data_IF_063851868271
#
_entry.id   IF_063851868271
#
_cell.length_a   1.000
_cell.length_b   1.000
_cell.length_c   1.000
_cell.angle_alpha   90.00
_cell.angle_beta   90.00
_cell.angle_gamma   90.00
#
_symmetry.space_group_name_H-M   'P 1'
#
loop_
_entity.id
_entity.type
_entity.pdbx_description
1 polymer ?
#
# COMPACT_ATOMS: atom_id res chain seq x y z
N UNK A 1 -33.18 3.38 -15.17
CA UNK A 1 -32.50 2.32 -14.13
C UNK A 1 -31.06 2.22 -14.47
N UNK A 2 -30.28 3.01 -14.11
CA UNK A 2 -28.74 2.19 -14.03
C UNK A 2 -27.93 3.07 -13.19
N UNK A 3 -27.85 3.24 -11.59
CA UNK A 3 -27.43 4.23 -10.43
C UNK A 3 -26.08 3.71 -10.32
N UNK A 4 -25.46 2.92 -11.28
CA UNK A 4 -23.93 2.37 -10.97
C UNK A 4 -23.13 2.84 -12.38
N UNK A 5 -23.28 4.20 -12.92
CA UNK A 5 -22.03 4.32 -13.54
C UNK A 5 -20.29 5.10 -13.05
N UNK A 6 -19.28 4.77 -12.70
CA UNK A 6 -18.53 4.89 -11.85
C UNK A 6 -18.03 6.61 -12.77
N UNK A 7 -19.14 7.47 -12.97
CA UNK A 7 -18.62 8.17 -13.96
C UNK A 7 -18.56 9.65 -13.26
N UNK A 8 -17.41 10.29 -13.20
CA UNK A 8 -16.76 11.68 -11.87
C UNK A 8 -16.41 11.85 -10.57
N UNK A 9 -16.86 11.92 -10.17
CA UNK A 9 -16.08 12.49 -8.23
C UNK A 9 -15.55 10.99 -7.86
N UNK A 10 -15.95 9.92 -8.06
CA UNK A 10 -16.10 8.20 -7.31
C UNK A 10 -14.45 7.84 -8.25
N UNK A 11 -14.78 8.02 -9.63
CA UNK A 11 -13.24 7.68 -10.27
C UNK A 11 -12.21 8.83 -10.01
N UNK A 12 -11.96 9.50 -9.99
CA UNK A 12 -10.99 11.00 -9.37
C UNK A 12 -11.05 10.34 -7.73
N UNK A 13 -11.77 10.36 -7.06
CA UNK A 13 -11.02 9.73 -5.14
C UNK A 13 -10.15 8.40 -5.38
N UNK A 14 -11.09 7.44 -6.28
CA UNK A 14 -9.84 6.03 -6.65
C UNK A 14 -8.30 6.50 -7.17
N UNK A 15 -8.63 7.25 -8.40
CA UNK A 15 -7.55 7.68 -8.38
C UNK A 15 -6.34 8.44 -6.99
N UNK A 16 -6.67 9.50 -6.60
CA UNK A 16 -6.41 9.88 -5.66
C UNK A 16 -5.61 9.32 -4.48
N UNK A 17 -6.64 8.05 -4.06
CA UNK A 17 -6.07 7.11 -2.82
C UNK A 17 -5.04 5.80 -3.75
N UNK A 18 -4.76 5.73 -4.81
CA UNK A 18 -4.02 4.98 -5.46
C UNK A 18 -2.53 5.80 -6.07
N UNK A 19 -2.75 7.19 -5.67
CA UNK A 19 -1.54 7.91 -5.93
C UNK A 19 -0.92 7.99 -4.35
N UNK A 20 -2.06 7.53 -3.42
CA UNK A 20 -1.36 7.78 -1.75
C UNK A 20 -0.41 6.22 -1.63
N UNK A 21 -1.07 5.24 -2.36
CA UNK A 21 0.45 4.55 -2.35
C UNK A 21 1.14 4.25 -2.21
N UNK A 22 1.51 5.09 -3.30
CA UNK A 22 3.36 5.27 -3.75
C UNK A 22 4.12 5.79 -2.57
N UNK A 23 3.44 6.84 -2.04
CA UNK A 23 3.65 7.83 -0.78
C UNK A 23 3.36 6.67 0.71
N UNK A 24 3.30 5.88 0.36
CA UNK A 24 2.81 5.26 1.53
C UNK A 24 3.41 3.67 1.65
N UNK A 25 3.52 2.91 0.44
CA UNK A 25 4.69 1.91 0.31
C UNK A 25 5.98 2.75 0.77
N UNK A 26 6.75 3.79 0.19
CA UNK A 26 7.61 4.36 0.99
C UNK A 26 8.16 4.60 2.08
N UNK A 27 6.75 5.37 2.58
CA UNK A 27 7.43 5.34 4.08
C UNK A 27 6.88 3.97 5.06
N UNK A 28 6.57 3.25 4.60
CA UNK A 28 6.24 1.82 5.43
C UNK A 28 7.80 1.16 5.09
N UNK A 29 8.06 1.29 3.91
CA UNK A 29 9.35 0.76 3.72
C UNK A 29 10.96 1.68 4.37
N UNK A 30 10.72 2.86 4.71
CA UNK A 30 11.48 3.66 5.42
C UNK A 30 11.45 3.51 6.73
N UNK A 31 9.85 2.93 7.16
CA UNK A 31 10.22 2.64 8.83
C UNK A 31 10.64 0.60 9.20
N UNK A 32 10.46 0.45 8.04
CA UNK A 32 11.14 -1.08 8.12
C UNK A 32 12.27 -1.40 8.21
N UNK A 33 12.97 -0.60 7.31
CA UNK A 33 14.52 -0.41 7.36
C UNK A 33 15.16 0.69 8.14
N UNK A 34 14.69 1.14 9.21
CA UNK A 34 14.81 1.92 9.87
C UNK A 34 14.91 0.66 11.51
N UNK A 35 13.93 0.38 11.54
CA UNK A 35 13.53 -1.13 12.55
C UNK A 35 15.02 -1.89 12.17
N UNK A 36 15.37 -1.96 10.68
CA UNK A 36 15.99 -3.46 10.95
C UNK A 36 17.69 -2.86 11.24
N UNK A 37 18.16 -1.24 10.92
CA UNK A 37 18.81 -0.94 11.45
C UNK A 37 19.00 -0.83 13.26
N UNK A 38 18.24 -0.90 13.77
CA UNK A 38 18.04 -0.67 15.20
C UNK A 38 18.00 -1.80 16.09
N UNK A 39 17.84 -2.87 15.01
CA UNK A 39 17.84 -4.70 15.53
C UNK A 39 17.49 -5.28 14.53
N UNK A 40 18.23 -6.65 14.79
CA UNK A 40 17.93 -7.62 13.41
C UNK A 40 16.25 -8.39 13.75
N UNK A 41 15.39 -8.18 12.86
CA UNK A 41 14.23 -8.99 12.99
C UNK A 41 13.63 -8.96 11.51
N UNK A 42 13.60 -10.84 11.77
CA UNK A 42 13.23 -11.90 10.75
C UNK A 42 11.58 -11.00 9.82
N UNK A 43 10.73 -10.31 10.46
CA UNK A 43 9.78 -9.94 10.66
C UNK A 43 9.84 -8.29 9.43
N UNK A 44 10.29 -7.60 10.02
CA UNK A 44 10.46 -6.65 8.64
C UNK A 44 11.23 -6.74 7.52
N UNK A 45 11.79 -7.76 7.50
CA UNK A 45 12.60 -8.60 6.37
C UNK A 45 11.48 -8.59 5.25
N UNK A 46 10.64 -9.57 5.68
CA UNK A 46 9.38 -10.70 4.99
C UNK A 46 8.61 -9.19 4.25
N UNK A 47 8.56 -8.34 5.69
CA UNK A 47 7.19 -7.26 4.95
C UNK A 47 8.52 -6.62 3.90
N UNK A 48 9.44 -6.07 3.78
CA UNK A 48 9.78 -5.56 3.05
C UNK A 48 10.05 -6.28 1.85
N UNK A 49 10.20 -6.89 1.33
CA UNK A 49 9.88 -8.10 0.40
C UNK A 49 8.18 -7.95 -0.30
N UNK A 50 7.63 -8.13 1.08
CA UNK A 50 5.82 -8.22 0.30
C UNK A 50 5.98 -6.68 0.05
N UNK A 51 6.86 -5.42 0.59
CA UNK A 51 6.72 -4.08 -0.21
C UNK A 51 7.34 -4.16 -1.26
N UNK A 52 8.60 -4.77 -1.99
CA UNK A 52 9.31 -4.79 -2.73
C UNK A 52 8.22 -5.27 -4.17
N UNK A 53 7.55 -6.82 -3.87
CA UNK A 53 6.67 -7.15 -4.84
C UNK A 53 5.56 -5.75 -4.92
N UNK A 54 4.82 -4.72 -4.22
CA UNK A 54 4.44 -4.60 -5.03
C UNK A 54 4.58 -3.37 -5.92
N UNK A 55 5.31 -3.03 -5.87
CA UNK A 55 6.26 -2.65 -6.89
C UNK A 55 6.22 -3.29 -8.71
N UNK A 56 6.48 -4.79 -8.59
CA UNK A 56 6.06 -5.60 -9.56
C UNK A 56 4.83 -5.21 -10.24
N UNK A 57 3.52 -5.35 -8.99
CA UNK A 57 2.43 -5.15 -9.25
C UNK A 57 1.83 -3.56 -10.00
N UNK A 58 2.12 -2.67 -9.51
CA UNK A 58 2.49 -1.48 -10.34
C UNK A 58 3.12 -1.17 -11.34
N UNK A 59 4.37 -1.62 -11.97
CA UNK A 59 5.19 -1.75 -12.99
C UNK A 59 3.99 -2.42 -13.80
N UNK A 60 3.67 -3.80 -13.57
CA UNK A 60 2.56 -4.25 -14.29
C UNK A 60 1.27 -3.97 -14.57
N UNK A 61 1.00 -3.15 -13.87
CA UNK A 61 -0.69 -2.93 -14.33
C UNK A 61 -0.14 -1.55 -15.02
N UNK A 62 0.67 -0.41 -15.05
CA UNK A 62 1.53 0.85 -15.99
C UNK A 62 2.11 0.08 -17.61
N UNK A 63 2.38 -1.02 -17.15
CA UNK A 63 2.53 -1.95 -18.50
C UNK A 63 1.21 -2.37 -19.62
N UNK A 64 -0.01 -2.73 -18.67
CA UNK A 64 -0.61 -2.98 -19.56
C UNK A 64 -1.40 -2.00 -20.34
N UNK A 65 -1.54 -0.56 -18.99
CA UNK A 65 -2.07 0.81 -19.49
C UNK A 65 -1.53 1.23 -20.63
N UNK A 66 -0.09 1.03 -20.58
CA UNK A 66 0.85 1.65 -22.11
C UNK A 66 0.45 0.55 -22.99
N UNK A 67 0.74 -0.47 -22.91
CA UNK A 67 0.55 -1.06 -24.49
C UNK A 67 -1.22 -0.95 -24.46
N UNK A 68 -2.31 -0.89 -23.92
CA UNK A 68 -3.58 -0.50 -24.16
C UNK A 68 -3.19 1.26 -24.79
N UNK A 69 -2.74 1.83 -24.32
CA UNK A 69 -2.84 3.30 -25.03
C UNK A 69 -2.17 3.30 -26.29
N UNK A 70 -1.52 2.37 -26.65
CA UNK A 70 -0.49 2.40 -27.67
C UNK A 70 -0.87 1.76 -28.71
N UNK A 71 -1.47 0.53 -28.43
CA UNK A 71 -2.02 -0.22 -29.51
C UNK A 71 -3.48 0.78 -29.58
N UNK A 72 -3.95 1.66 -29.38
CA UNK A 72 -5.24 2.39 -30.06
C UNK A 72 -6.40 1.75 -30.02
N UNK A 73 -6.70 1.43 -29.01
CA UNK A 73 -7.89 1.27 -28.68
C UNK A 73 -8.70 -0.11 -28.82
N UNK A 74 -8.73 -1.28 -27.98
CA UNK A 74 -9.70 -2.27 -28.38
C UNK A 74 -8.80 -3.67 -28.64
N UNK A 75 -7.85 -4.42 -28.16
CA UNK A 75 -7.32 -5.22 -27.51
C UNK A 75 -7.36 -5.27 -25.90
N UNK A 76 -8.13 -6.44 -25.90
CA UNK A 76 -8.32 -7.18 -24.57
C UNK A 76 -7.04 -7.18 -24.09
N UNK A 77 -7.14 -7.79 -22.80
CA UNK A 77 -6.04 -7.99 -21.88
C UNK A 77 -4.97 -8.85 -21.95
N UNK A 78 -3.91 -8.19 -23.06
CA UNK A 78 -2.31 -9.15 -23.46
C UNK A 78 -1.62 -9.62 -22.90
N UNK A 79 -2.45 -9.91 -21.10
CA UNK A 79 -1.67 -10.76 -20.60
C UNK A 79 -2.69 -12.01 -20.32
N UNK A 80 -2.39 -13.26 -20.39
CA UNK A 80 -2.62 -14.73 -19.95
C UNK A 80 -3.52 -14.38 -18.48
N UNK A 81 -4.46 -15.02 -18.59
CA UNK A 81 -5.52 -15.01 -17.35
C UNK A 81 -4.76 -15.31 -16.26
N UNK A 82 -3.54 -16.30 -16.18
CA UNK A 82 -2.99 -16.34 -14.99
C UNK A 82 -2.55 -15.28 -14.63
N UNK A 83 -1.42 -14.56 -15.31
CA UNK A 83 -0.89 -13.20 -15.20
C UNK A 83 -1.75 -12.77 -13.93
N UNK A 84 -3.25 -12.16 -14.39
CA UNK A 84 -3.90 -11.46 -13.08
C UNK A 84 -3.77 -12.02 -11.98
N UNK A 85 -3.88 -13.12 -11.82
CA UNK A 85 -4.28 -13.92 -10.12
C UNK A 85 -3.19 -13.71 -9.94
N UNK A 86 -1.91 -14.07 -9.66
CA UNK A 86 -0.57 -13.39 -9.97
C UNK A 86 -0.87 -11.93 -9.19
N UNK A 87 -1.07 -10.66 -9.67
CA UNK A 87 -1.50 -9.66 -9.45
C UNK A 87 -1.96 -9.21 -8.53
N UNK A 88 -3.69 -10.52 -7.88
CA UNK A 88 -4.38 -10.01 -7.36
C UNK A 88 -3.41 -10.69 -5.95
N UNK A 89 -2.78 -11.55 -6.29
CA UNK A 89 -2.18 -12.53 -4.88
C UNK A 89 -1.18 -11.59 -4.26
N UNK A 90 -0.16 -10.72 -5.60
CA UNK A 90 0.54 -9.62 -5.02
C UNK A 90 -0.54 -8.78 -4.08
N UNK A 91 -1.24 -8.39 -4.55
CA UNK A 91 -2.64 -6.93 -3.73
C UNK A 91 -2.90 -7.70 -2.62
N UNK A 92 -2.71 -8.65 -2.46
CA UNK A 92 -3.54 -9.48 -1.32
C UNK A 92 -2.01 -9.31 0.00
N UNK A 93 -1.15 -9.95 -0.97
CA UNK A 93 0.04 -9.83 0.17
C UNK A 93 0.35 -8.36 0.84
N UNK A 94 0.09 -7.26 0.93
CA UNK A 94 0.06 -5.96 0.96
C UNK A 94 -0.85 -5.98 2.58
N UNK A 95 -1.78 -6.41 2.26
CA UNK A 95 -3.21 -6.37 3.73
C UNK A 95 -2.40 -6.62 4.93
N UNK A 96 -1.26 -7.95 4.57
CA UNK A 96 -0.73 -7.86 6.53
C UNK A 96 -0.25 -7.04 6.75
N UNK A 97 1.07 -6.78 6.31
CA UNK A 97 1.35 -5.24 6.56
C UNK A 97 0.93 -3.95 6.41
N UNK A 98 0.26 -3.45 5.80
CA UNK A 98 -1.06 -2.34 6.29
C UNK A 98 -1.62 -2.53 7.32
N UNK A 99 -2.00 -4.21 7.89
CA UNK A 99 -2.69 -4.06 9.20
C UNK A 99 -1.34 -3.99 10.08
N UNK A 100 -0.13 -4.63 10.34
CA UNK A 100 0.94 -4.15 11.17
C UNK A 100 1.48 -3.21 11.06
N UNK A 101 1.38 -2.40 10.52
CA UNK A 101 1.53 -0.69 10.03
C UNK A 101 0.65 -0.15 10.93
N UNK A 102 -0.42 -0.34 10.75
CA UNK A 102 -1.56 0.54 11.24
C UNK A 102 -2.26 0.14 12.59
N UNK A 103 -1.57 -1.13 13.09
CA UNK A 103 -1.20 -1.47 14.55
C UNK A 103 -0.59 -0.93 14.95
N UNK A 104 0.38 -1.12 14.91
CA UNK A 104 1.95 -0.35 15.56
C UNK A 104 1.81 1.44 15.68
N UNK A 105 1.54 1.62 14.57
CA UNK A 105 0.49 3.39 14.91
C UNK A 105 -0.50 3.82 15.57
N UNK A 106 -1.50 2.83 16.23
CA UNK A 106 -2.42 3.13 16.98
C UNK A 106 -1.68 2.99 18.11
N UNK A 107 -0.93 1.88 18.61
CA UNK A 107 -0.58 1.67 19.44
C UNK A 107 0.92 2.61 19.91
N UNK A 108 1.07 3.15 19.19
CA UNK A 108 2.27 4.66 19.35
C UNK A 108 1.74 5.35 19.81
N UNK A 109 0.70 5.95 19.06
CA UNK A 109 0.19 6.84 19.13
C UNK A 109 -0.74 6.40 20.85
N UNK A 110 -1.09 5.80 21.19
CA UNK A 110 -1.76 5.77 22.49
C UNK A 110 -0.96 5.82 23.66
N UNK A 111 0.68 4.87 23.03
CA UNK A 111 1.51 5.30 24.00
C UNK A 111 1.60 6.34 24.39
N UNK A 112 1.98 7.39 23.35
CA UNK A 112 2.57 8.93 23.39
C UNK A 112 1.39 9.44 24.20
N UNK A 113 -0.17 9.70 23.88
CA UNK A 113 -0.87 10.24 24.63
C UNK A 113 -0.92 9.92 26.26
N UNK A 114 -0.35 8.62 26.28
CA UNK A 114 -0.44 8.37 27.43
C UNK A 114 0.69 9.16 28.71
N UNK A 115 2.13 9.09 27.74
CA UNK A 115 3.34 9.17 27.77
C UNK A 115 2.77 11.05 28.48
N UNK A 116 2.19 11.21 27.70
CA UNK A 116 2.17 13.26 27.68
C UNK A 116 1.09 13.40 29.10
N UNK A 117 0.00 12.52 29.02
CA UNK A 117 -0.58 12.99 30.05
C UNK A 117 0.10 12.65 31.40
N UNK A 118 0.54 11.69 32.00
CA UNK A 118 1.68 11.23 33.10
C UNK A 118 2.72 12.65 32.90
N UNK A 119 2.61 13.17 32.25
CA UNK A 119 4.42 14.67 31.99
C UNK A 119 3.51 15.22 32.90
N UNK A 120 2.09 15.15 32.21
CA UNK A 120 1.60 16.85 32.65
C UNK A 120 1.03 16.75 34.12
N UNK A 121 0.42 15.33 34.59
CA UNK A 121 -0.33 15.19 36.12
C UNK A 121 0.74 15.05 36.88
N UNK A 122 2.28 14.89 36.31
CA UNK A 122 3.60 14.40 37.36
C UNK A 122 4.26 16.32 37.37
N UNK A 123 3.61 17.34 36.32
CA UNK A 123 4.67 18.55 36.69
C UNK A 123 4.21 19.74 37.48
N UNK A 124 2.70 18.98 37.73
CA UNK A 124 1.88 19.87 39.15
C UNK A 124 2.45 19.54 40.71
#
# INVERSE_FOLDING_TARGET
ESYFSPTGIVYYAILVIDYTEIPALFSVSLIYLNELRKGFGWKPIVFLVFLNSQWLHIFWITDEFVVTAFEGGSAGTSLPAWLAWVAILIDYLELPVIYDTLRRLAISVRAQRVGQFLREDLAD
#
